data_IF_525614316115
#
_entry.id   IF_525614316115
#
_cell.length_a   1.000
_cell.length_b   1.000
_cell.length_c   1.000
_cell.angle_alpha   90.00
_cell.angle_beta   90.00
_cell.angle_gamma   90.00
#
_symmetry.space_group_name_H-M   'P 1'
#
loop_
_entity.id
_entity.type
_entity.pdbx_description
1 polymer ?
#
# COMPACT_ATOMS: atom_id res chain seq x y z
N UNK A 1 6.12 -9.34 -11.73
CA UNK A 1 4.75 -9.00 -11.40
C UNK A 1 3.77 -9.78 -10.62
N UNK A 2 3.66 -9.97 -9.68
CA UNK A 2 2.88 -10.69 -8.91
C UNK A 2 1.68 -9.93 -8.90
N UNK A 3 0.29 -10.16 -9.84
CA UNK A 3 -0.72 -9.75 -9.31
C UNK A 3 -1.02 -9.99 -8.14
N UNK A 4 -1.95 -9.61 -6.99
CA UNK A 4 -2.65 -9.99 -5.97
C UNK A 4 -2.87 -11.62 -6.06
N UNK A 5 -2.85 -12.70 -5.76
CA UNK A 5 -3.14 -13.62 -5.78
C UNK A 5 -4.17 -13.97 -5.97
N UNK A 6 -5.76 -14.63 -5.81
CA UNK A 6 -7.12 -14.11 -6.40
C UNK A 6 -7.61 -13.91 -5.01
N UNK A 7 -6.88 -14.27 -3.68
CA UNK A 7 -7.79 -14.02 -2.45
C UNK A 7 -7.35 -12.92 -1.90
N UNK A 8 -5.80 -12.39 -2.25
CA UNK A 8 -5.89 -11.06 -1.56
C UNK A 8 -6.75 -9.57 -2.77
N UNK A 9 -6.61 -10.35 -3.83
CA UNK A 9 -7.68 -9.46 -4.18
C UNK A 9 -9.14 -9.41 -3.61
N UNK A 10 -9.35 -10.67 -3.54
CA UNK A 10 -10.97 -10.67 -3.26
C UNK A 10 -11.08 -10.46 -1.27
N UNK A 11 -9.85 -10.52 -0.90
CA UNK A 11 -9.66 -9.56 0.43
C UNK A 11 -10.01 -8.14 0.34
N UNK A 12 -9.10 -7.82 0.01
CA UNK A 12 -9.11 -6.18 -0.37
C UNK A 12 -10.84 -5.76 -0.87
N UNK A 13 -11.18 -6.79 -2.11
CA UNK A 13 -12.18 -6.35 -2.16
C UNK A 13 -13.63 -6.30 -1.74
N UNK A 14 -13.87 -7.22 -0.60
CA UNK A 14 -14.68 -7.36 0.37
C UNK A 14 -14.70 -6.20 1.71
N UNK A 15 -13.25 -5.08 1.49
CA UNK A 15 -13.29 -4.61 2.53
C UNK A 15 -13.02 -3.27 1.63
N UNK A 16 -14.01 -2.50 1.06
CA UNK A 16 -13.96 -0.98 0.70
C UNK A 16 -13.41 0.14 1.37
N UNK A 17 -13.02 -0.49 2.18
CA UNK A 17 -12.61 1.22 3.25
C UNK A 17 -11.00 1.10 3.02
N UNK A 18 -10.56 0.25 2.30
CA UNK A 18 -9.19 -0.33 2.02
C UNK A 18 -8.98 0.16 0.66
N UNK A 19 -7.88 1.58 0.72
CA UNK A 19 -7.74 2.23 -0.60
C UNK A 19 -5.92 1.50 -0.78
N UNK A 20 -6.07 0.39 -1.54
CA UNK A 20 -4.96 0.17 -1.81
C UNK A 20 -3.86 0.49 -2.49
N UNK A 21 -2.97 0.78 -2.78
CA UNK A 21 -1.70 1.75 -3.58
C UNK A 21 -0.48 0.55 -3.97
N UNK A 22 -0.53 0.55 -4.98
CA UNK A 22 0.98 -0.78 -5.86
C UNK A 22 2.16 0.49 -6.25
N UNK A 23 2.86 0.81 -5.18
CA UNK A 23 3.93 1.82 -5.42
C UNK A 23 4.54 1.06 -6.54
N UNK A 24 5.30 -0.05 -6.87
CA UNK A 24 6.37 -1.32 -7.45
C UNK A 24 6.50 -0.94 -8.64
N UNK A 25 5.34 -0.88 -9.29
CA UNK A 25 5.13 -0.44 -10.57
C UNK A 25 5.93 1.05 -10.89
N UNK A 26 5.79 1.66 -10.16
CA UNK A 26 6.87 3.34 -10.48
C UNK A 26 7.98 3.21 -10.19
N UNK A 27 8.35 2.66 -8.98
CA UNK A 27 9.93 2.22 -8.54
C UNK A 27 10.75 1.27 -9.18
N UNK A 28 10.39 -0.13 -9.41
CA UNK A 28 10.89 -1.10 -9.57
C UNK A 28 11.07 -2.16 -8.40
N UNK A 29 11.63 -3.08 -8.64
CA UNK A 29 11.69 -3.58 -7.22
C UNK A 29 12.99 -3.95 -6.53
N UNK A 30 12.66 -2.98 -5.47
CA UNK A 30 13.93 -2.01 -4.72
C UNK A 30 14.62 -3.69 -3.72
N UNK A 31 13.60 -4.49 -3.57
CA UNK A 31 14.60 -5.83 -2.72
C UNK A 31 14.29 -5.37 -1.47
N UNK A 32 15.39 -5.65 -0.62
CA UNK A 32 15.56 -4.65 0.71
C UNK A 32 14.80 -3.57 1.45
N UNK A 33 14.97 -2.34 0.41
CA UNK A 33 14.71 -1.40 0.56
C UNK A 33 13.16 -1.02 0.19
N UNK A 34 12.41 -1.89 -0.05
CA UNK A 34 10.73 -1.70 -0.50
C UNK A 34 10.35 -1.65 0.31
N UNK A 35 10.25 -2.38 1.01
CA UNK A 35 9.19 -2.43 3.02
C UNK A 35 9.79 -0.74 3.68
N UNK A 36 10.99 -0.28 4.45
CA UNK A 36 11.16 0.89 4.99
C UNK A 36 11.07 2.15 3.41
N UNK A 37 10.83 1.80 2.32
CA UNK A 37 10.03 2.58 1.87
C UNK A 37 8.58 3.11 1.56
N UNK A 38 8.02 1.56 1.92
CA UNK A 38 6.56 1.81 1.64
C UNK A 38 6.06 2.53 3.01
N UNK A 39 6.93 2.33 4.58
CA UNK A 39 6.56 2.88 5.32
C UNK A 39 6.79 4.42 5.90
N UNK A 40 7.94 5.00 4.68
CA UNK A 40 8.22 6.49 4.56
C UNK A 40 7.01 7.06 3.93
N UNK A 41 6.67 6.44 2.81
CA UNK A 41 5.19 6.72 2.08
C UNK A 41 4.40 6.57 2.69
N UNK A 42 3.79 5.72 3.59
CA UNK A 42 2.96 6.07 4.56
C UNK A 42 2.69 7.19 5.89
N UNK A 43 4.01 7.17 5.84
CA UNK A 43 4.47 8.51 7.23
C UNK A 43 4.07 9.65 6.40
N UNK A 44 4.48 9.93 5.32
CA UNK A 44 4.27 11.26 4.62
C UNK A 44 2.73 11.15 4.22
N UNK A 45 2.01 9.95 3.67
CA UNK A 45 0.48 10.56 3.65
C UNK A 45 -0.72 10.98 4.60
N UNK A 46 0.18 10.61 5.87
CA UNK A 46 -0.49 10.78 7.46
C UNK A 46 -0.17 12.04 7.40
N UNK A 47 1.20 12.73 7.57
CA UNK A 47 1.96 13.52 8.06
C UNK A 47 1.24 14.83 7.11
N UNK A 48 1.06 14.90 5.62
CA UNK A 48 1.19 15.88 4.84
C UNK A 48 -0.52 15.66 4.98
N UNK A 49 -1.18 15.06 5.48
CA UNK A 49 -2.95 14.62 5.02
C UNK A 49 -3.31 14.41 3.69
N UNK A 50 -2.61 13.60 3.22
CA UNK A 50 -3.31 13.39 1.83
C UNK A 50 -2.76 11.88 1.39
N UNK A 51 -4.01 11.58 0.40
CA UNK A 51 -3.91 10.37 -0.01
C UNK A 51 -2.89 10.34 -1.23
N UNK A 52 -2.23 9.13 -1.94
CA UNK A 52 -1.34 9.18 -3.16
C UNK A 52 -2.51 8.94 -4.06
N UNK A 53 -2.51 9.60 -5.11
CA UNK A 53 -3.46 9.85 -6.28
C UNK A 53 -3.88 7.88 -6.90
N UNK A 54 -4.15 7.74 -7.66
CA UNK A 54 -4.30 6.15 -7.73
C UNK A 54 -3.43 5.93 -9.74
N UNK A 55 -2.46 5.03 -8.94
CA UNK A 55 -1.79 4.88 -10.07
C UNK A 55 -1.84 3.71 -11.46
N UNK A 56 -2.54 2.66 -11.01
CA UNK A 56 -3.89 2.21 -12.10
C UNK A 56 -5.00 1.69 -11.61
N UNK A 57 -5.88 2.94 -12.63
CA UNK A 57 -7.38 3.14 -12.12
C UNK A 57 -7.92 1.81 -12.64
N UNK A 58 -7.55 0.73 -13.42
CA UNK A 58 -8.03 -0.65 -13.58
C UNK A 58 -8.43 -1.48 -12.05
N UNK A 59 -7.55 -1.15 -11.29
CA UNK A 59 -6.79 -1.82 -10.18
C UNK A 59 -7.63 -1.40 -8.91
N UNK A 60 -7.07 0.04 -8.79
CA UNK A 60 -7.23 0.79 -7.70
C UNK A 60 -8.37 1.64 -7.50
N UNK A 61 -8.94 1.69 -5.75
CA UNK A 61 -9.81 2.50 -5.84
C UNK A 61 -9.28 4.33 -5.14
N UNK A 62 -10.30 4.93 -5.83
CA UNK A 62 -9.30 6.30 -5.20
C UNK A 62 -10.11 6.45 -3.94
N UNK A 63 -9.16 7.22 -2.55
CA UNK A 63 -9.44 7.33 -1.36
C UNK A 63 -9.90 8.97 -1.36
N UNK A 64 -10.77 8.96 -0.24
CA UNK A 64 -11.40 10.60 -0.81
C UNK A 64 -11.13 10.68 0.83
N UNK A 65 -10.79 11.66 1.64
CA UNK A 65 -10.40 11.97 2.64
C UNK A 65 -9.00 12.48 2.82
N UNK A 66 -8.74 12.47 4.19
CA UNK A 66 -7.39 12.84 4.83
C UNK A 66 -7.08 11.01 5.36
N UNK A 67 -5.88 10.70 5.04
CA UNK A 67 -5.81 9.14 5.97
C UNK A 67 -5.12 9.38 6.63
N UNK A 68 -5.81 9.01 8.47
CA UNK A 68 -5.12 9.14 9.68
C UNK A 68 -4.21 7.77 10.18
N UNK A 69 -4.88 6.86 8.85
CA UNK A 69 -3.88 5.72 9.23
C UNK A 69 -3.56 5.15 7.87
N UNK A 70 -2.62 4.60 7.84
CA UNK A 70 -1.98 3.74 6.96
C UNK A 70 -1.34 2.41 6.80
N UNK A 71 -1.68 1.25 6.08
CA UNK A 71 -0.83 0.05 6.46
C UNK A 71 -0.19 0.07 5.28
N UNK A 72 1.74 -0.01 5.67
CA UNK A 72 2.28 -0.11 4.73
C UNK A 72 2.67 -2.17 5.19
N UNK A 73 2.63 -2.78 3.88
CA UNK A 73 2.96 -3.98 3.93
C UNK A 73 4.00 -4.63 2.73
N UNK A 74 4.69 -5.88 3.27
CA UNK A 74 5.51 -6.68 2.45
C UNK A 74 5.32 -8.14 2.57
N UNK A 75 5.39 -8.64 1.48
CA UNK A 75 5.50 -10.26 1.23
C UNK A 75 7.02 -10.28 0.27
N UNK A 76 7.67 -11.07 1.18
CA UNK A 76 8.57 -11.70 0.64
C UNK A 76 8.37 -13.20 -0.43
N UNK A 77 9.68 -13.38 -1.14
CA UNK A 77 9.42 -14.71 -2.23
C UNK A 77 9.17 -15.73 -2.24
N UNK A 78 9.60 -16.26 -0.96
CA UNK A 78 9.55 -17.67 -0.64
C UNK A 78 9.27 -17.81 0.92
N UNK A 79 9.17 -16.99 1.57
CA UNK A 79 9.44 -16.29 3.04
C UNK A 79 9.29 -15.02 3.79
N UNK A 80 8.73 -14.95 4.79
CA UNK A 80 8.64 -13.95 5.06
C UNK A 80 7.43 -12.53 4.97
N UNK A 81 6.69 -12.28 5.92
CA UNK A 81 5.64 -10.98 5.48
C UNK A 81 6.17 -9.93 7.14
N UNK A 82 6.40 -8.98 6.32
CA UNK A 82 6.25 -7.84 7.10
C UNK A 82 4.82 -6.60 6.77
N UNK A 83 4.49 -6.06 8.08
CA UNK A 83 3.59 -5.06 8.15
C UNK A 83 3.59 -3.74 9.42
N UNK A 84 3.85 -2.71 9.11
CA UNK A 84 3.50 -1.71 9.78
C UNK A 84 1.99 -0.76 9.62
N UNK A 85 2.23 -0.43 10.77
CA UNK A 85 0.62 0.65 10.75
C UNK A 85 1.70 2.20 11.17
N UNK A 86 1.07 2.87 10.64
CA UNK A 86 1.32 4.30 10.54
C UNK A 86 -0.12 5.39 11.19
N UNK A 87 -0.07 5.48 12.35
CA UNK A 87 -1.03 6.49 12.56
C UNK A 87 -0.60 7.85 12.83
N UNK A 88 -1.53 8.77 12.36
CA UNK A 88 -1.34 10.24 12.87
C UNK A 88 -0.84 10.28 14.28
N UNK A 89 -0.41 11.83 14.72
CA UNK A 89 -0.14 12.00 15.66
C UNK A 89 -1.14 12.75 17.11
#
# INVERSE_FOLDING_TARGET
FMCPVSAEKAALDANPAIAARGFSTLTGHMKEAQFPFAVALAALAVDRKAAYPVFDAAAEKPFEGVPATVLATAIGYHQFEGMALVNAA
#
